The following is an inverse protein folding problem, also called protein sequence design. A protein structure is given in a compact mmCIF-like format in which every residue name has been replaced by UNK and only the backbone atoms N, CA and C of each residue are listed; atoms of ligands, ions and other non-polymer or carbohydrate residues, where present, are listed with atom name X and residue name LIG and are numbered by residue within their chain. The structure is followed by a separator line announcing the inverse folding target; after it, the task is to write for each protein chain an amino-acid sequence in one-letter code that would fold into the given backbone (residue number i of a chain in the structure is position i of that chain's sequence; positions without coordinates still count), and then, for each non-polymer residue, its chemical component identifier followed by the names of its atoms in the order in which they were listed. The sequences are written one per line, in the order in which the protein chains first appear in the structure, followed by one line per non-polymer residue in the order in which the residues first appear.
data_IF_832911457464
#
_entry.id   IF_832911457464
#
_cell.length_a   1.000
_cell.length_b   1.000
_cell.length_c   1.000
_cell.angle_alpha   90.00
_cell.angle_beta   90.00
_cell.angle_gamma   90.00
#
_symmetry.space_group_name_H-M   'P 1'
#
loop_
_entity.id
_entity.type
_entity.pdbx_description
1 polymer ?
#
# COMPACT_ATOMS: atom_id res chain seq x y z
N UNK A 1 8.97 0.54 14.09
CA UNK A 1 10.30 -0.80 12.85
C UNK A 1 11.64 0.02 12.91
N UNK A 2 12.31 -1.32 13.48
CA UNK A 2 13.94 -2.07 12.96
C UNK A 2 14.17 -1.48 11.88
N UNK A 3 15.55 -0.65 11.96
CA UNK A 3 16.03 -0.33 10.32
C UNK A 3 16.57 -1.76 10.19
N UNK A 4 17.10 -2.37 8.60
CA UNK A 4 17.78 -3.21 8.42
C UNK A 4 19.59 -2.48 9.13
N UNK A 5 20.06 -1.84 9.48
CA UNK A 5 21.32 -1.79 10.00
C UNK A 5 20.53 -1.61 11.02
N UNK A 6 20.27 -1.55 12.21
CA UNK A 6 19.66 -1.83 13.81
C UNK A 6 19.78 -3.66 13.36
N UNK A 7 19.25 -3.80 12.85
CA UNK A 7 18.87 -5.68 12.87
C UNK A 7 20.38 -6.20 12.51
N UNK A 8 21.36 -5.74 11.63
CA UNK A 8 22.60 -6.27 11.33
C UNK A 8 23.24 -6.03 12.42
N UNK A 9 23.11 -5.21 13.25
CA UNK A 9 24.15 -4.31 14.49
C UNK A 9 23.48 -5.56 15.64
N UNK A 10 21.97 -6.09 16.06
CA UNK A 10 21.65 -6.87 17.35
C UNK A 10 21.97 -8.52 16.32
N UNK A 11 21.94 -8.29 15.23
CA UNK A 11 23.07 -9.88 14.53
C UNK A 11 24.37 -10.45 15.18
N UNK A 12 24.93 -8.81 14.93
CA UNK A 12 26.41 -9.01 15.06
C UNK A 12 26.82 -9.05 16.69
N UNK A 13 25.86 -9.08 17.61
CA UNK A 13 25.73 -8.21 18.82
C UNK A 13 26.03 -10.14 19.61
N UNK A 14 24.74 -10.46 19.18
CA UNK A 14 24.36 -11.97 19.43
C UNK A 14 25.41 -12.90 18.90
N UNK A 15 26.37 -12.86 17.65
CA UNK A 15 27.15 -13.72 17.28
C UNK A 15 28.06 -13.90 18.31
N UNK A 16 28.28 -12.47 18.66
CA UNK A 16 29.78 -11.94 19.27
C UNK A 16 29.86 -12.39 20.92
N UNK A 17 28.74 -12.32 21.19
CA UNK A 17 28.24 -13.06 22.63
C UNK A 17 28.11 -14.88 22.94
N UNK A 18 27.69 -15.30 21.65
CA UNK A 18 27.49 -16.59 21.39
C UNK A 18 29.03 -17.88 21.20
N UNK A 19 29.69 -16.89 20.23
CA UNK A 19 31.36 -17.29 19.56
C UNK A 19 32.36 -16.48 20.05
N UNK A 20 32.39 -15.49 20.60
CA UNK A 20 33.31 -14.68 20.70
C UNK A 20 33.71 -14.09 20.03
N UNK A 21 33.73 -14.46 18.78
CA UNK A 21 34.40 -14.03 17.65
C UNK A 21 33.47 -12.32 17.12
N UNK A 22 34.71 -11.76 16.30
CA UNK A 22 34.16 -10.02 15.81
C UNK A 22 34.24 -10.43 14.42
N UNK A 23 33.05 -10.71 13.27
CA UNK A 23 33.18 -10.39 12.06
C UNK A 23 33.94 -9.34 11.61
N UNK A 24 34.99 -9.42 10.85
CA UNK A 24 34.91 -8.32 10.02
C UNK A 24 34.20 -7.41 9.03
N UNK A 25 34.11 -5.96 9.05
CA UNK A 25 33.31 -5.85 7.73
C UNK A 25 33.97 -6.00 6.43
N UNK A 26 32.90 -6.25 5.35
CA UNK A 26 33.48 -7.25 4.24
C UNK A 26 33.78 -8.12 4.19
N UNK A 27 33.83 -9.36 5.39
CA UNK A 27 34.37 -11.04 5.00
C UNK A 27 32.69 -11.46 4.54
N UNK A 28 33.01 -12.89 4.73
CA UNK A 28 31.74 -13.29 3.87
C UNK A 28 31.03 -13.35 4.99
N UNK A 29 31.39 -13.59 6.20
CA UNK A 29 30.14 -14.11 7.92
C UNK A 29 29.57 -12.50 7.52
N UNK A 30 30.08 -11.44 7.41
CA UNK A 30 29.19 -10.38 7.51
C UNK A 30 28.75 -9.98 6.19
N UNK A 31 28.55 -9.99 5.19
CA UNK A 31 28.24 -9.96 3.76
C UNK A 31 26.84 -11.16 3.95
N UNK A 32 26.62 -12.46 4.49
CA UNK A 32 25.96 -13.21 5.19
C UNK A 32 25.11 -12.39 6.03
N UNK A 33 25.23 -12.19 7.25
CA UNK A 33 25.15 -11.70 8.01
C UNK A 33 23.59 -10.51 7.80
N UNK A 34 23.85 -9.81 7.04
CA UNK A 34 23.92 -8.36 6.13
C UNK A 34 22.85 -9.06 5.42
N UNK A 35 22.57 -9.66 4.36
CA UNK A 35 21.99 -10.36 3.57
C UNK A 35 20.59 -10.98 4.00
N UNK A 36 21.12 -11.60 5.32
CA UNK A 36 19.64 -12.43 6.30
C UNK A 36 18.86 -10.90 6.59
N UNK A 37 20.20 -9.99 7.54
CA UNK A 37 19.45 -8.88 8.17
C UNK A 37 17.90 -7.93 7.38
N UNK A 38 18.29 -7.80 5.93
CA UNK A 38 17.82 -7.07 4.53
C UNK A 38 16.64 -7.91 4.85
N UNK A 39 16.60 -9.23 5.01
CA UNK A 39 14.83 -10.40 4.44
C UNK A 39 14.76 -9.85 5.72
N UNK A 40 15.39 -10.18 6.78
CA UNK A 40 14.56 -9.53 8.12
C UNK A 40 13.94 -8.45 8.25
N UNK A 41 13.98 -7.17 7.58
CA UNK A 41 13.23 -6.24 7.75
C UNK A 41 12.53 -6.22 7.11
N UNK A 42 12.63 -6.58 5.64
CA UNK A 42 11.18 -7.25 4.57
C UNK A 42 10.11 -7.52 5.03
N UNK A 43 10.48 -8.60 6.17
CA UNK A 43 9.50 -9.55 7.25
C UNK A 43 8.98 -8.48 8.27
N UNK A 44 9.46 -7.39 8.53
CA UNK A 44 9.43 -6.36 9.71
C UNK A 44 7.90 -5.15 9.02
N UNK A 45 8.43 -4.86 7.58
CA UNK A 45 7.64 -4.72 6.58
C UNK A 45 6.54 -4.85 6.40
N UNK A 46 6.56 -6.28 6.54
CA UNK A 46 5.29 -7.03 5.74
C UNK A 46 4.50 -7.07 6.79
N UNK A 47 5.06 -7.30 8.20
CA UNK A 47 3.81 -7.36 9.18
C UNK A 47 3.14 -6.31 9.29
N UNK A 48 3.89 -5.10 9.84
CA UNK A 48 3.46 -4.00 9.84
C UNK A 48 2.32 -3.53 8.77
N UNK A 49 2.14 -4.16 7.49
CA UNK A 49 1.37 -3.98 6.36
C UNK A 49 0.35 -4.36 6.78
N UNK A 50 0.66 -5.91 7.32
CA UNK A 50 -0.64 -6.85 7.84
C UNK A 50 -0.91 -6.57 9.02
N UNK A 51 -0.51 -5.53 10.45
CA UNK A 51 -1.33 -5.04 11.41
C UNK A 51 -2.44 -3.90 10.73
N UNK A 52 -2.20 -3.04 10.21
CA UNK A 52 -2.46 -2.19 9.11
C UNK A 52 -3.92 -2.93 8.39
N UNK A 53 -3.88 -3.73 7.38
CA UNK A 53 -5.43 -4.31 7.31
C UNK A 53 -5.93 -4.83 8.66
N UNK A 54 -5.51 -5.58 9.33
CA UNK A 54 -6.12 -5.98 10.67
C UNK A 54 -7.22 -5.00 10.98
N UNK A 55 -7.05 -3.75 11.09
CA UNK A 55 -8.26 -2.49 11.51
C UNK A 55 -9.00 -2.47 10.47
N UNK A 56 -10.18 -1.96 10.77
CA UNK A 56 -11.28 -1.71 9.50
C UNK A 56 -10.97 0.01 9.57
N UNK A 57 -10.04 0.99 10.28
CA UNK A 57 -9.95 1.99 10.21
C UNK A 57 -8.70 2.22 9.37
N UNK A 58 -7.86 0.60 9.28
CA UNK A 58 -6.48 1.48 8.37
C UNK A 58 -6.76 0.50 7.50
N UNK A 59 -7.66 -0.63 7.36
CA UNK A 59 -7.86 -1.72 6.18
C UNK A 59 -7.97 -0.49 4.84
N UNK A 60 -7.81 -1.29 3.30
CA UNK A 60 -7.44 -0.76 2.27
C UNK A 60 -8.16 -1.91 1.64
N UNK A 61 -8.91 -1.45 0.15
CA UNK A 61 -9.09 -2.47 -1.28
C UNK A 61 -9.86 -3.43 -0.52
N UNK A 62 -9.22 -4.48 -0.75
CA UNK A 62 -10.22 -5.91 -0.62
C UNK A 62 -10.17 -6.12 0.75
N UNK A 63 -9.24 -5.97 1.41
CA UNK A 63 -8.94 -5.77 3.06
C UNK A 63 -10.16 -5.53 3.65
N UNK A 64 -10.52 -4.30 3.18
CA UNK A 64 -11.72 -3.60 3.68
C UNK A 64 -13.04 -4.25 3.32
N UNK A 65 -13.27 -4.72 2.30
CA UNK A 65 -14.57 -5.45 2.05
C UNK A 65 -14.63 -6.80 2.29
N UNK A 66 -13.26 -6.97 2.81
CA UNK A 66 -13.54 -8.05 3.95
C UNK A 66 -13.96 -8.19 5.32
N UNK A 67 -13.70 -6.92 5.50
CA UNK A 67 -14.03 -6.45 7.06
C UNK A 67 -15.55 -5.81 7.02
N UNK A 68 -15.82 -5.81 6.05
CA UNK A 68 -16.94 -5.57 5.71
C UNK A 68 -18.07 -6.52 5.64
N UNK A 69 -17.81 -7.39 5.09
CA UNK A 69 -18.23 -8.85 5.15
C UNK A 69 -18.77 -9.21 6.32
N UNK A 70 -17.57 -9.20 7.18
CA UNK A 70 -17.75 -10.06 8.76
C UNK A 70 -19.35 -9.25 9.41
N UNK A 71 -19.46 -7.77 8.94
CA UNK A 71 -20.79 -7.37 9.50
C UNK A 71 -22.15 -7.07 8.64
N UNK A 72 -22.01 -7.84 6.94
CA UNK A 72 -22.99 -7.90 6.71
C UNK A 72 -23.08 -6.95 5.40
N UNK A 73 -22.24 -6.20 5.51
CA UNK A 73 -22.31 -4.97 4.57
C UNK A 73 -21.02 -5.83 3.29
N UNK A 74 -22.13 -4.63 2.18
CA UNK A 74 -21.15 -5.06 0.59
C UNK A 74 -20.59 -3.83 0.31
N UNK A 75 -19.63 -3.16 -0.48
CA UNK A 75 -19.57 -2.48 -1.51
C UNK A 75 -20.48 -2.19 -2.45
N UNK A 76 -20.79 -0.89 -2.57
CA UNK A 76 -21.94 -0.61 -3.69
C UNK A 76 -20.59 -0.76 -4.82
N UNK A 77 -21.63 -1.39 -5.67
CA UNK A 77 -21.20 -0.87 -7.09
C UNK A 77 -20.76 0.23 -7.88
N UNK A 78 -20.18 0.56 -8.83
CA UNK A 78 -20.22 1.79 -9.34
C UNK A 78 -21.39 1.58 -10.59
N UNK A 79 -21.74 2.66 -10.18
CA UNK A 79 -23.07 3.06 -10.91
C UNK A 79 -22.89 4.00 -12.38
N UNK A 80 -23.45 4.33 -13.46
CA UNK A 80 -22.97 5.24 -14.41
C UNK A 80 -24.17 6.60 -13.96
N UNK A 81 -23.32 8.16 -13.78
CA UNK A 81 -24.24 9.21 -13.19
C UNK A 81 -25.01 9.12 -14.22
N UNK A 82 -25.91 9.53 -13.82
CA UNK A 82 -27.05 9.92 -15.06
C UNK A 82 -27.36 11.56 -14.38
N UNK A 83 -27.90 12.61 -15.37
CA UNK A 83 -28.09 13.91 -14.82
C UNK A 83 -28.90 14.29 -15.96
N UNK A 84 -29.59 15.45 -15.70
CA UNK A 84 -30.57 16.43 -16.85
C UNK A 84 -29.69 17.39 -16.90
N UNK A 85 -29.00 18.01 -18.17
CA UNK A 85 -28.55 19.15 -18.73
C UNK A 85 -29.12 19.65 -19.78
N UNK A 86 -29.46 20.99 -19.24
CA UNK A 86 -30.54 22.47 -20.14
C UNK A 86 -29.41 22.90 -21.18
N UNK A 87 -29.60 23.07 -22.01
CA UNK A 87 -28.72 24.08 -22.69
C UNK A 87 -29.42 25.47 -23.23
N UNK A 88 -28.87 26.50 -22.99
CA UNK A 88 -29.36 27.79 -23.27
C UNK A 88 -28.41 28.17 -24.59
N UNK A 89 -29.41 28.12 -25.50
CA UNK A 89 -28.53 29.03 -26.95
C UNK A 89 -29.02 30.37 -26.76
N UNK A 90 -28.19 31.31 -27.06
CA UNK A 90 -28.26 32.83 -27.09
C UNK A 90 -28.90 33.01 -28.92
N UNK A 91 -29.73 33.76 -28.89
CA UNK A 91 -30.66 34.14 -30.37
C UNK A 91 -29.40 34.60 -31.16
N UNK A 92 -28.44 35.12 -30.56
CA UNK A 92 -26.98 35.77 -31.79
C UNK A 92 -26.48 34.52 -32.40
N UNK A 93 -26.59 33.61 -32.21
CA UNK A 93 -25.58 32.36 -32.76
C UNK A 93 -26.97 31.44 -32.69
N UNK A 94 -26.75 31.02 -34.46
CA UNK A 94 -27.11 29.78 -35.27
C UNK A 94 -26.19 29.05 -34.92
N UNK A 95 -26.56 27.93 -34.26
CA UNK A 95 -26.24 26.37 -33.59
C UNK A 95 -26.13 25.74 -34.63
N UNK A 96 -24.77 25.80 -35.44
CA UNK A 96 -24.05 24.93 -36.87
C UNK A 96 -23.47 23.58 -36.48
N UNK A 97 -24.11 22.32 -36.20
CA UNK A 97 -23.06 21.23 -35.54
C UNK A 97 -23.41 20.92 -34.03
N UNK A 98 -24.90 20.90 -34.09
CA UNK A 98 -25.00 20.49 -32.32
C UNK A 98 -24.62 18.87 -32.19
N UNK A 99 -23.99 18.79 -31.23
CA UNK A 99 -24.09 17.31 -30.85
C UNK A 99 -24.53 17.37 -29.71
N UNK A 100 -25.62 16.58 -29.89
CA UNK A 100 -26.51 17.06 -28.61
C UNK A 100 -26.45 16.09 -27.27
N UNK A 101 -25.29 15.32 -27.39
CA UNK A 101 -25.13 14.08 -26.16
C UNK A 101 -23.81 14.82 -25.02
N UNK A 102 -23.69 15.16 -24.39
CA UNK A 102 -23.11 15.18 -23.26
C UNK A 102 -22.55 14.32 -22.63
N UNK A 103 -21.39 13.45 -22.91
CA UNK A 103 -20.95 12.03 -22.23
C UNK A 103 -20.34 12.05 -20.97
N UNK A 104 -20.73 12.69 -19.80
CA UNK A 104 -19.86 12.77 -18.72
C UNK A 104 -19.22 11.05 -18.45
N UNK A 105 -17.76 11.43 -18.58
CA UNK A 105 -17.28 10.54 -18.76
C UNK A 105 -17.02 9.85 -16.98
#
# INVERSE_FOLDING_TARGET
MKAAEEIYQEMLSCFGERTGLEPREGCDLSARLYALAAQVYALYVQADWVVRQAFPQTAEGEYLDRHAQLRGLERKPAVAAEGTVRFTVDRRRTATGASPRARCA
#
